data_IF_238251924318
#
_entry.id   IF_238251924318
#
_cell.length_a   1.000
_cell.length_b   1.000
_cell.length_c   1.000
_cell.angle_alpha   90.00
_cell.angle_beta   90.00
_cell.angle_gamma   90.00
#
_symmetry.space_group_name_H-M   'P 1'
#
loop_
_entity.id
_entity.type
_entity.pdbx_description
1 polymer ?
#
# COMPACT_ATOMS: atom_id res chain seq x y z
N UNK A 1 27.21 4.69 -15.43
CA UNK A 1 27.62 3.15 -15.88
C UNK A 1 28.84 2.41 -14.87
N UNK A 2 28.89 2.27 -13.92
CA UNK A 2 29.93 1.76 -13.45
C UNK A 2 30.08 0.16 -13.25
N UNK A 3 28.45 -0.21 -12.94
CA UNK A 3 28.27 -1.33 -12.66
C UNK A 3 28.04 -2.58 -13.36
N UNK A 4 28.61 -1.89 -14.91
CA UNK A 4 28.17 -3.44 -15.76
C UNK A 4 27.00 -3.63 -15.75
N UNK A 5 25.85 -3.11 -15.40
CA UNK A 5 24.25 -3.52 -15.93
C UNK A 5 24.05 -2.87 -17.16
N UNK A 6 23.53 -3.41 -18.03
CA UNK A 6 22.35 -2.65 -18.81
C UNK A 6 20.58 -2.46 -18.43
N UNK A 7 19.98 -1.53 -18.91
CA UNK A 7 19.11 -1.01 -17.94
C UNK A 7 18.17 -0.82 -19.32
N UNK A 8 17.02 -1.54 -19.40
CA UNK A 8 15.78 -1.42 -20.05
C UNK A 8 14.20 -0.85 -19.95
N UNK A 9 13.63 -0.22 -20.23
CA UNK A 9 12.39 0.22 -19.38
C UNK A 9 11.55 0.57 -20.30
N UNK A 10 10.40 0.47 -20.51
CA UNK A 10 9.05 0.85 -21.25
C UNK A 10 8.08 2.19 -20.65
N UNK A 11 6.79 2.72 -21.47
CA UNK A 11 5.83 2.76 -20.68
C UNK A 11 5.11 1.83 -20.73
N UNK A 12 4.10 1.49 -20.12
CA UNK A 12 2.55 0.75 -19.72
C UNK A 12 1.81 0.96 -21.75
N UNK A 13 1.18 -0.34 -21.86
CA UNK A 13 0.35 0.18 -23.01
C UNK A 13 -0.66 0.90 -22.83
N UNK A 14 -1.16 0.88 -21.06
CA UNK A 14 -2.69 2.10 -20.88
C UNK A 14 -1.83 2.99 -19.98
N UNK A 15 -2.35 3.83 -19.71
CA UNK A 15 -2.38 5.38 -18.26
C UNK A 15 -3.15 4.97 -17.94
N UNK A 16 -3.09 5.31 -16.09
CA UNK A 16 -3.79 5.29 -15.30
C UNK A 16 -3.24 3.95 -14.71
N UNK A 17 -4.33 2.97 -13.84
CA UNK A 17 -4.33 1.85 -13.47
C UNK A 17 -3.74 0.61 -14.44
N UNK A 18 -2.96 0.40 -14.80
CA UNK A 18 -2.60 -0.14 -15.93
C UNK A 18 -2.01 -1.60 -15.77
N UNK A 19 -2.43 -2.08 -14.67
CA UNK A 19 -2.15 -3.21 -13.87
C UNK A 19 -2.43 -4.31 -14.92
N UNK A 20 -3.27 -4.56 -15.61
CA UNK A 20 -3.91 -5.40 -16.85
C UNK A 20 -3.01 -5.82 -17.83
N UNK A 21 -1.74 -5.00 -18.24
CA UNK A 21 -0.96 -5.81 -19.16
C UNK A 21 0.97 -5.57 -18.65
N UNK A 22 0.47 -4.48 -17.47
CA UNK A 22 1.79 -3.98 -17.37
C UNK A 22 2.79 -4.59 -16.68
N UNK A 23 2.79 -5.98 -16.21
CA UNK A 23 3.55 -7.34 -15.97
C UNK A 23 4.21 -7.68 -17.70
N UNK A 24 3.36 -8.14 -18.35
CA UNK A 24 3.54 -8.19 -19.47
C UNK A 24 3.89 -7.31 -20.53
N UNK A 25 3.84 -6.03 -20.42
CA UNK A 25 4.62 -5.25 -21.45
C UNK A 25 6.06 -4.69 -20.91
N UNK A 26 6.39 -5.21 -19.56
CA UNK A 26 7.77 -5.05 -18.97
C UNK A 26 8.01 -6.25 -19.18
N UNK A 27 7.47 -7.58 -19.47
CA UNK A 27 8.54 -8.82 -20.40
C UNK A 27 8.50 -8.49 -21.88
N UNK A 28 7.56 -8.20 -22.65
CA UNK A 28 7.87 -7.24 -23.54
C UNK A 28 8.94 -6.46 -24.45
N UNK A 29 9.23 -5.68 -23.01
CA UNK A 29 10.47 -4.86 -22.83
C UNK A 29 11.60 -5.86 -22.63
N UNK A 30 11.66 -6.44 -22.09
CA UNK A 30 13.00 -7.61 -21.98
C UNK A 30 12.78 -8.67 -23.24
N UNK A 31 12.19 -8.94 -23.74
CA UNK A 31 11.86 -10.04 -25.28
C UNK A 31 13.21 -8.88 -26.13
N UNK A 32 12.70 -7.22 -26.24
CA UNK A 32 12.72 -6.56 -27.35
C UNK A 32 14.60 -5.98 -27.11
N UNK A 33 14.66 -5.91 -25.98
CA UNK A 33 16.02 -5.77 -25.39
C UNK A 33 17.33 -7.15 -26.04
N UNK A 34 16.35 -8.32 -25.55
CA UNK A 34 17.30 -9.46 -25.98
C UNK A 34 17.38 -9.81 -27.56
N UNK A 35 16.87 -9.45 -27.87
CA UNK A 35 16.12 -9.59 -29.56
C UNK A 35 17.28 -8.59 -30.20
N UNK A 36 17.55 -7.31 -29.85
CA UNK A 36 18.61 -6.51 -30.02
C UNK A 36 20.05 -6.64 -29.50
N UNK A 37 20.18 -6.57 -28.51
CA UNK A 37 21.42 -7.00 -27.42
C UNK A 37 22.08 -8.84 -27.52
N UNK A 38 20.96 -9.75 -27.90
CA UNK A 38 21.50 -10.70 -27.70
C UNK A 38 20.52 -11.25 -25.83
N UNK A 39 20.82 -12.71 -25.59
CA UNK A 39 20.17 -12.99 -24.21
C UNK A 39 20.87 -12.35 -22.98
N UNK A 40 20.39 -11.25 -22.01
CA UNK A 40 21.05 -11.46 -20.73
C UNK A 40 21.38 -12.80 -20.19
N UNK A 41 22.56 -12.74 -19.39
CA UNK A 41 22.66 -13.55 -18.58
C UNK A 41 22.14 -13.92 -17.01
N UNK A 42 21.75 -12.51 -16.51
CA UNK A 42 20.70 -12.45 -15.64
C UNK A 42 19.89 -11.23 -15.71
N UNK A 43 18.79 -11.56 -15.32
CA UNK A 43 17.31 -10.63 -15.27
C UNK A 43 17.04 -10.18 -13.93
N UNK A 44 17.53 -9.10 -13.81
CA UNK A 44 16.63 -8.23 -12.01
C UNK A 44 15.50 -7.65 -12.59
N UNK A 45 14.21 -7.78 -12.06
CA UNK A 45 12.93 -6.93 -12.31
C UNK A 45 12.95 -5.87 -10.92
N UNK A 46 12.89 -4.35 -11.58
CA UNK A 46 13.07 -3.20 -10.51
C UNK A 46 12.43 -2.87 -10.27
N UNK A 47 11.53 -2.48 -9.36
CA UNK A 47 9.75 -1.08 -9.51
C UNK A 47 9.80 -1.19 -8.09
N UNK A 48 9.27 0.29 -8.55
CA UNK A 48 8.72 1.51 -7.39
C UNK A 48 7.66 1.36 -7.29
N UNK A 49 6.82 2.07 -6.28
CA UNK A 49 5.05 2.01 -6.12
C UNK A 49 4.29 1.26 -6.66
N UNK A 50 3.59 1.64 -7.50
CA UNK A 50 2.81 0.85 -8.54
C UNK A 50 3.80 -0.37 -9.10
N UNK A 51 4.99 -0.27 -9.83
CA UNK A 51 5.77 -0.61 -10.34
C UNK A 51 6.55 -1.69 -9.38
N UNK A 52 6.43 -1.67 -8.11
CA UNK A 52 6.80 -2.69 -7.49
C UNK A 52 6.07 -3.84 -7.26
N UNK A 53 4.49 -3.60 -7.07
CA UNK A 53 3.40 -4.33 -7.18
C UNK A 53 3.64 -5.12 -8.44
N UNK A 54 3.99 -4.31 -9.62
CA UNK A 54 3.74 -4.95 -11.26
C UNK A 54 5.45 -6.14 -11.10
N UNK A 55 6.33 -5.36 -10.25
CA UNK A 55 7.53 -6.42 -10.18
C UNK A 55 7.49 -7.61 -9.71
N UNK A 56 6.58 -7.53 -8.31
CA UNK A 56 5.71 -8.58 -7.86
C UNK A 56 5.35 -9.42 -8.24
N UNK A 57 4.40 -9.07 -9.10
CA UNK A 57 3.57 -10.00 -10.05
C UNK A 57 4.27 -10.96 -11.06
N UNK A 58 5.42 -9.92 -11.74
CA UNK A 58 6.61 -10.91 -12.51
C UNK A 58 7.25 -11.90 -11.56
N UNK A 59 7.58 -11.60 -10.67
CA UNK A 59 7.69 -12.58 -9.98
C UNK A 59 7.50 -14.11 -9.56
N UNK A 60 5.76 -14.36 -10.00
CA UNK A 60 5.07 -15.01 -9.44
C UNK A 60 4.73 -15.70 -10.84
N UNK A 61 5.02 -15.09 -12.11
CA UNK A 61 4.83 -15.52 -13.29
C UNK A 61 5.84 -16.76 -13.69
N UNK A 62 5.56 -17.86 -13.79
CA UNK A 62 6.09 -19.04 -13.99
C UNK A 62 7.21 -18.65 -15.77
N UNK A 63 8.06 -18.97 -15.69
CA UNK A 63 9.00 -18.92 -16.87
C UNK A 63 8.88 -17.31 -17.38
N UNK A 64 9.04 -16.17 -16.82
CA UNK A 64 8.46 -15.17 -17.08
C UNK A 64 9.87 -14.35 -17.50
N UNK A 65 11.03 -15.47 -17.73
CA UNK A 65 12.32 -14.65 -18.20
C UNK A 65 13.14 -13.73 -17.49
N UNK A 66 12.77 -13.58 -15.84
CA UNK A 66 13.41 -12.70 -14.96
C UNK A 66 13.76 -13.76 -14.23
N UNK A 67 15.13 -13.88 -13.43
CA UNK A 67 15.91 -14.78 -12.53
C UNK A 67 15.75 -13.76 -10.95
N UNK A 68 15.36 -12.66 -10.63
CA UNK A 68 14.88 -12.13 -9.51
C UNK A 68 14.16 -10.98 -9.39
N UNK A 69 13.70 -10.35 -8.68
CA UNK A 69 12.63 -9.24 -8.16
C UNK A 69 13.44 -8.44 -7.14
N UNK A 70 13.53 -6.75 -6.87
CA UNK A 70 13.34 -5.96 -5.99
C UNK A 70 12.11 -5.04 -6.41
N UNK A 71 11.00 -5.18 -5.63
CA UNK A 71 9.98 -4.52 -5.20
C UNK A 71 10.22 -3.13 -4.27
N UNK A 72 10.34 -1.87 -4.21
CA UNK A 72 10.30 -1.17 -3.61
C UNK A 72 9.38 -0.45 -3.31
N UNK A 73 8.90 -0.20 -2.42
CA UNK A 73 7.23 0.60 -1.91
C UNK A 73 6.40 -0.05 -2.40
N UNK A 74 6.46 -1.22 -2.70
CA UNK A 74 5.18 -1.95 -3.36
C UNK A 74 4.09 -1.74 -2.97
N UNK A 75 2.80 -1.74 -3.66
CA UNK A 75 1.39 -1.65 -3.34
C UNK A 75 0.86 -3.01 -3.29
N UNK A 76 1.72 -3.95 -2.68
CA UNK A 76 1.72 -5.23 -2.36
C UNK A 76 0.74 -6.32 -2.09
N UNK A 77 -0.09 -5.28 -0.83
CA UNK A 77 -1.74 -5.59 -0.30
C UNK A 77 -2.64 -6.01 -1.57
N UNK A 78 -1.42 -4.96 -3.27
CA UNK A 78 -3.01 -5.40 -3.85
C UNK A 78 -3.93 -4.75 -4.25
N UNK A 79 -4.97 -4.67 -5.52
CA UNK A 79 -5.47 -3.86 -5.83
C UNK A 79 -6.71 -3.99 -4.96
N UNK A 80 -7.20 -4.92 -5.03
CA UNK A 80 -8.45 -5.07 -3.66
C UNK A 80 -8.40 -4.82 -2.75
N UNK A 81 -7.83 -4.63 -1.31
CA UNK A 81 -6.94 -4.06 -0.29
C UNK A 81 -7.01 -2.90 -0.34
N UNK A 82 -6.37 -2.40 -1.50
CA UNK A 82 -6.07 -0.52 -1.96
C UNK A 82 -7.39 -0.18 -2.05
N UNK A 83 -8.32 -0.74 -2.45
CA UNK A 83 -9.61 0.27 -2.66
C UNK A 83 -10.66 -0.28 -1.41
N UNK A 84 -10.25 -0.86 -0.91
CA UNK A 84 -11.07 -1.39 0.46
C UNK A 84 -10.31 -0.40 1.82
N UNK A 85 -9.27 -0.14 1.89
CA UNK A 85 -8.70 0.46 3.08
C UNK A 85 -9.23 2.10 3.12
N UNK A 86 -8.91 2.79 1.38
CA UNK A 86 -9.81 4.21 1.32
C UNK A 86 -10.85 4.35 1.11
N UNK A 87 -11.95 3.33 0.91
CA UNK A 87 -13.21 3.30 0.51
C UNK A 87 -13.75 3.52 2.29
N UNK A 88 -12.98 2.31 3.31
CA UNK A 88 -13.60 2.29 4.43
C UNK A 88 -13.33 3.82 5.31
N UNK A 89 -11.60 4.11 5.46
CA UNK A 89 -11.59 5.80 5.57
C UNK A 89 -13.05 6.85 5.28
N UNK A 90 -13.20 6.97 3.73
CA UNK A 90 -13.85 7.64 3.16
C UNK A 90 -15.37 7.89 3.99
N UNK A 91 -15.92 5.98 4.03
CA UNK A 91 -16.95 5.66 4.10
C UNK A 91 -16.94 6.34 5.88
N UNK A 92 -16.24 6.06 6.84
CA UNK A 92 -16.65 6.59 8.61
C UNK A 92 -16.04 7.57 7.92
N UNK A 93 -15.57 8.81 7.43
CA UNK A 93 -15.39 10.29 7.90
C UNK A 93 -17.10 10.39 6.78
N UNK A 94 -17.62 9.94 5.73
CA UNK A 94 -18.72 10.43 5.84
C UNK A 94 -20.24 9.75 6.54
N UNK A 95 -20.11 9.24 7.23
CA UNK A 95 -21.17 8.31 8.03
C UNK A 95 -21.10 8.97 9.41
N UNK A 96 -19.79 9.17 10.07
CA UNK A 96 -19.75 9.73 11.13
C UNK A 96 -19.22 11.67 11.35
N UNK A 97 -19.38 11.89 10.74
CA UNK A 97 -18.51 13.70 10.47
C UNK A 97 -19.88 14.23 9.46
N UNK A 98 -20.76 13.56 8.52
CA UNK A 98 -22.05 14.10 7.93
C UNK A 98 -23.10 13.31 8.09
N UNK A 99 -23.54 13.18 9.67
CA UNK A 99 -24.75 12.22 9.33
C UNK A 99 -26.25 12.99 8.60
N UNK A 100 -26.50 11.64 8.85
CA UNK A 100 -27.69 11.92 7.61
C UNK A 100 -27.64 12.53 5.94
N UNK A 101 -26.48 12.99 5.76
CA UNK A 101 -26.23 12.78 4.06
C UNK A 101 -25.86 12.08 3.77
N UNK A 102 -27.00 11.70 2.15
CA UNK A 102 -26.45 11.18 1.27
C UNK A 102 -25.05 11.62 0.52
N UNK A 103 -23.87 11.01 0.83
CA UNK A 103 -22.34 11.39 0.42
C UNK A 103 -21.76 9.89 -0.59
N UNK A 104 -22.28 10.10 -2.34
CA UNK A 104 -21.68 9.22 -3.43
C UNK A 104 -19.96 8.96 -2.82
N UNK A 105 -19.55 7.76 -2.47
CA UNK A 105 -18.11 7.36 -2.01
C UNK A 105 -18.03 6.69 -3.33
N UNK A 106 -18.80 5.98 -4.47
CA UNK A 106 -18.31 4.93 -5.60
C UNK A 106 -18.43 5.15 -6.82
N UNK A 107 -18.62 4.22 -7.68
CA UNK A 107 -18.98 4.88 -8.96
C UNK A 107 -18.41 5.81 -10.05
N UNK A 108 -17.29 6.57 -9.11
CA UNK A 108 -16.58 7.96 -10.19
C UNK A 108 -15.89 7.25 -10.90
N UNK A 109 -16.52 7.81 -12.57
CA UNK A 109 -15.91 7.88 -14.10
C UNK A 109 -15.09 8.68 -14.66
N UNK A 110 -15.26 9.84 -14.16
CA UNK A 110 -14.28 11.03 -14.37
C UNK A 110 -13.89 12.20 -12.54
N UNK A 111 -12.94 12.71 -12.69
CA UNK A 111 -12.37 13.72 -11.81
C UNK A 111 -13.85 14.16 -11.03
N UNK A 112 -14.34 15.17 -12.16
CA UNK A 112 -15.73 15.96 -11.89
C UNK A 112 -16.72 15.15 -11.25
N UNK A 113 -16.92 13.98 -10.78
CA UNK A 113 -18.37 13.31 -10.64
C UNK A 113 -17.81 13.28 -8.91
N UNK A 114 -16.40 13.23 -8.67
CA UNK A 114 -16.09 13.44 -6.93
C UNK A 114 -15.99 14.47 -6.56
N UNK A 115 -16.11 15.60 -7.10
CA UNK A 115 -15.50 17.13 -7.04
C UNK A 115 -16.14 17.55 -5.81
N UNK A 116 -18.12 17.00 -5.69
CA UNK A 116 -19.04 17.58 -4.35
C UNK A 116 -18.56 16.83 -3.02
N UNK A 117 -18.08 15.32 -2.91
CA UNK A 117 -17.84 14.26 -1.98
C UNK A 117 -16.71 14.67 -1.53
N UNK A 118 -15.37 15.24 -2.61
CA UNK A 118 -14.29 15.66 -2.15
C UNK A 118 -14.17 17.04 -1.22
N UNK A 119 -15.30 18.30 -1.76
CA UNK A 119 -15.47 19.27 -0.97
C UNK A 119 -16.10 19.40 0.11
N UNK A 120 -17.58 18.38 0.27
CA UNK A 120 -18.01 18.07 1.66
C UNK A 120 -17.09 17.15 2.58
N UNK A 121 -16.31 16.30 2.15
CA UNK A 121 -15.38 15.53 3.13
C UNK A 121 -14.55 16.59 3.94
N UNK A 122 -14.03 17.48 2.67
CA UNK A 122 -12.94 18.25 3.30
C UNK A 122 -12.95 19.08 4.77
N UNK A 123 -14.00 19.80 3.69
CA UNK A 123 -15.08 20.55 5.21
C UNK A 123 -15.54 20.06 6.46
N UNK A 124 -16.04 18.97 6.24
CA UNK A 124 -15.93 17.99 7.66
C UNK A 124 -15.16 17.94 8.35
N UNK A 125 -13.81 17.10 7.30
CA UNK A 125 -12.72 17.11 8.41
C UNK A 125 -12.03 18.27 8.82
N UNK A 126 -12.01 19.04 8.46
CA UNK A 126 -11.35 20.61 8.92
C UNK A 126 -12.85 20.84 10.28
N UNK A 127 -13.83 21.26 9.91
CA UNK A 127 -15.15 21.16 10.88
C UNK A 127 -14.24 20.55 12.48
N UNK A 128 -14.01 18.91 11.90
CA UNK A 128 -14.33 17.75 13.01
C UNK A 128 -12.92 18.23 13.78
N UNK A 129 -11.69 18.65 13.25
CA UNK A 129 -10.26 18.70 13.97
C UNK A 129 -10.81 20.10 15.40
N UNK A 130 -11.73 20.88 15.31
CA UNK A 130 -12.31 22.06 16.12
C UNK A 130 -12.54 21.18 17.21
N UNK A 131 -13.08 20.32 17.49
CA UNK A 131 -13.79 19.78 18.69
C UNK A 131 -13.03 18.36 18.86
N UNK A 132 -13.32 18.08 20.82
CA UNK A 132 -13.05 16.54 20.81
C UNK A 132 -13.38 15.66 20.23
N UNK A 133 -14.73 15.66 19.88
CA UNK A 133 -15.88 14.56 19.62
C UNK A 133 -15.12 14.55 17.62
N UNK A 134 -15.37 15.12 17.39
CA UNK A 134 -14.91 15.32 15.91
C UNK A 134 -13.10 14.85 15.48
N UNK A 135 -12.25 15.20 17.00
CA UNK A 135 -10.73 15.03 16.55
C UNK A 135 -10.87 13.19 17.07
N UNK A 136 -11.84 12.81 18.02
CA UNK A 136 -12.21 11.28 18.36
C UNK A 136 -12.55 10.55 17.35
N UNK A 137 -13.38 10.67 16.26
CA UNK A 137 -13.86 10.28 15.24
C UNK A 137 -12.83 10.48 14.07
N UNK A 138 -11.96 11.25 13.85
CA UNK A 138 -10.92 11.68 12.69
C UNK A 138 -9.80 10.47 13.29
N UNK A 139 -9.62 10.49 14.43
CA UNK A 139 -8.45 9.15 14.62
C UNK A 139 -9.06 7.80 14.28
N UNK A 140 -10.39 7.34 14.66
CA UNK A 140 -10.94 6.19 14.19
C UNK A 140 -10.90 6.21 12.56
N UNK A 141 -10.88 7.56 11.96
CA UNK A 141 -11.09 7.20 10.14
C UNK A 141 -9.50 7.52 10.04
N UNK A 142 -8.66 7.70 10.60
CA UNK A 142 -7.44 7.05 10.70
C UNK A 142 -6.60 6.16 10.79
N UNK A 143 -7.44 5.49 11.57
CA UNK A 143 -6.80 4.00 11.72
C UNK A 143 -7.51 3.33 10.31
N UNK A 144 -8.50 3.43 10.24
CA UNK A 144 -9.13 2.84 9.13
C UNK A 144 -8.46 2.88 7.73
N UNK A 145 -7.90 4.18 7.62
CA UNK A 145 -6.80 4.58 6.22
C UNK A 145 -5.56 3.99 6.52
N UNK A 146 -5.30 3.04 7.94
CA UNK A 146 -3.15 2.95 7.95
C UNK A 146 -2.84 4.22 8.10
N UNK A 147 -3.27 5.24 9.29
CA UNK A 147 -1.88 5.94 8.87
C UNK A 147 -0.86 5.25 10.13
N UNK A 148 0.36 6.54 9.79
CA UNK A 148 1.21 5.54 10.29
C UNK A 148 1.15 5.90 11.71
N UNK A 149 2.06 5.55 12.91
CA UNK A 149 1.76 5.49 14.25
C UNK A 149 2.96 6.19 14.38
N UNK A 150 3.79 6.96 13.42
CA UNK A 150 5.46 7.74 14.04
C UNK A 150 4.94 8.60 12.82
N UNK A 151 5.06 10.04 12.60
CA UNK A 151 5.30 10.96 12.27
C UNK A 151 6.76 11.91 12.37
N UNK A 152 7.26 12.41 11.45
CA UNK A 152 8.48 13.32 11.17
C UNK A 152 8.06 14.67 12.61
N UNK A 153 8.97 14.84 13.15
CA UNK A 153 8.57 15.71 14.10
C UNK A 153 7.27 15.69 14.82
N UNK A 154 6.78 14.64 15.11
CA UNK A 154 5.93 14.38 15.62
C UNK A 154 6.23 13.75 17.26
N UNK A 155 5.63 14.01 18.53
CA UNK A 155 6.04 13.21 19.46
C UNK A 155 5.42 12.51 19.83
N UNK A 156 5.07 11.01 19.26
CA UNK A 156 4.53 9.74 19.60
C UNK A 156 4.30 9.54 20.61
N UNK A 157 4.82 9.66 21.83
CA UNK A 157 4.19 9.69 23.10
C UNK A 157 3.37 10.64 23.37
N UNK A 158 2.49 11.84 22.97
CA UNK A 158 2.01 12.84 22.67
C UNK A 158 0.82 12.37 22.42
N UNK A 159 0.04 11.62 22.55
CA UNK A 159 -1.62 11.00 21.85
C UNK A 159 -2.26 12.47 21.22
N UNK A 160 -2.29 13.48 21.75
CA UNK A 160 -3.47 14.52 20.88
C UNK A 160 -2.17 15.31 19.86
N UNK A 161 -1.18 15.25 19.84
CA UNK A 161 -0.08 15.24 18.93
C UNK A 161 -0.28 14.64 17.50
N UNK A 162 0.22 13.18 18.19
CA UNK A 162 0.22 12.47 16.86
C UNK A 162 -1.70 12.42 16.21
N UNK A 163 -2.20 12.49 17.53
CA UNK A 163 -4.09 11.79 16.59
C UNK A 163 -4.52 13.03 15.63
N UNK A 164 -3.52 14.36 16.19
CA UNK A 164 -3.94 15.73 14.98
C UNK A 164 -2.96 15.85 13.94
N UNK A 165 -1.91 15.02 13.66
CA UNK A 165 -1.24 14.62 12.44
C UNK A 165 -1.51 13.96 11.80
N UNK A 166 -1.97 12.72 12.32
CA UNK A 166 -2.92 11.76 11.87
C UNK A 166 -4.01 12.32 10.91
N UNK A 167 -4.72 13.32 11.71
CA UNK A 167 -6.10 13.84 11.04
C UNK A 167 -5.81 14.74 10.19
N UNK A 168 -4.09 15.84 10.10
CA UNK A 168 -3.99 16.21 8.87
C UNK A 168 -3.63 15.54 7.71
N UNK A 169 -2.81 14.62 7.66
CA UNK A 169 -2.81 13.17 7.21
C UNK A 169 -4.04 12.98 6.05
N UNK A 170 -4.67 12.48 7.15
CA UNK A 170 -6.26 12.23 6.20
C UNK A 170 -6.38 13.40 5.79
N UNK A 171 -6.91 14.46 6.13
CA UNK A 171 -7.02 15.51 5.36
C UNK A 171 -6.20 15.95 3.68
N UNK A 172 -5.10 16.21 3.87
CA UNK A 172 -4.12 15.79 2.82
C UNK A 172 -4.02 14.26 1.83
N UNK A 173 -4.23 13.27 1.88
CA UNK A 173 -4.49 12.37 1.40
C UNK A 173 -6.08 11.25 0.96
N UNK A 174 -7.02 12.00 1.68
CA UNK A 174 -8.54 11.16 1.37
C UNK A 174 -8.57 11.99 0.03
N UNK A 175 -9.27 13.12 0.03
CA UNK A 175 -9.28 14.07 -1.24
C UNK A 175 -8.68 13.39 -2.52
N UNK A 176 -7.18 13.29 -2.42
CA UNK A 176 -6.25 12.66 -3.76
C UNK A 176 -6.84 11.57 -3.91
N UNK A 177 -6.90 10.56 -3.26
CA UNK A 177 -7.18 9.23 -3.28
C UNK A 177 -8.42 8.94 -4.03
N UNK A 178 -9.51 9.80 -3.57
CA UNK A 178 -10.92 9.89 -4.33
C UNK A 178 -10.53 10.61 -5.53
N UNK A 179 -10.02 11.65 -5.86
CA UNK A 179 -10.42 12.15 -7.38
C UNK A 179 -9.88 10.93 -8.00
N UNK A 180 -8.40 10.25 -7.78
CA UNK A 180 -7.76 9.19 -8.17
C UNK A 180 -8.38 8.20 -8.85
N UNK A 181 -9.46 7.45 -7.66
CA UNK A 181 -10.75 6.33 -7.85
C UNK A 181 -10.82 5.90 -9.60
N UNK A 182 -11.35 7.15 -10.01
CA UNK A 182 -12.03 6.80 -11.44
C UNK A 182 -10.71 6.45 -12.17
N UNK A 183 -9.59 6.19 -12.06
CA UNK A 183 -8.34 6.01 -13.35
C UNK A 183 -8.85 4.62 -12.80
N UNK A 184 -8.65 4.02 -11.43
CA UNK A 184 -8.91 2.37 -11.25
C UNK A 184 -10.39 1.86 -11.58
N UNK A 185 -11.65 2.53 -11.15
CA UNK A 185 -12.98 1.92 -12.15
C UNK A 185 -12.96 1.94 -13.38
N UNK A 186 -12.07 2.77 -14.03
CA UNK A 186 -12.17 2.61 -15.78
C UNK A 186 -11.82 1.52 -16.19
N UNK A 187 -10.44 1.42 -15.43
CA UNK A 187 -9.41 0.20 -15.58
C UNK A 187 -10.35 -0.91 -15.01
N UNK A 188 -10.94 -1.15 -14.42
CA UNK A 188 -11.81 -2.48 -13.81
C UNK A 188 -12.75 -2.60 -14.32
N UNK A 189 -13.73 -1.83 -14.84
CA UNK A 189 -14.90 -2.02 -15.30
C UNK A 189 -16.19 -1.52 -14.32
N UNK A 190 -15.92 -1.16 -13.22
CA UNK A 190 -16.17 -1.02 -11.95
C UNK A 190 -15.41 -0.97 -10.87
N UNK A 191 -16.28 -0.19 -9.25
CA UNK A 191 -15.50 -0.78 -8.04
C UNK A 191 -15.42 -1.70 -7.54
N UNK A 192 -14.17 -2.31 -6.95
CA UNK A 192 -14.35 -3.42 -6.43
C UNK A 192 -13.97 -3.39 -5.01
N UNK A 193 -13.88 -2.29 -3.88
CA UNK A 193 -13.88 -2.12 -2.87
C UNK A 193 -15.49 -2.35 -2.38
N UNK A 194 -15.95 -2.58 -0.90
CA UNK A 194 -16.58 -2.53 -0.23
C UNK A 194 -17.03 -1.86 1.13
N UNK A 195 -18.24 -1.78 1.76
CA UNK A 195 -18.37 -1.60 2.85
C UNK A 195 -19.04 -2.63 3.86
N UNK A 196 -20.14 -2.92 2.76
CA UNK A 196 -21.54 -4.38 2.55
C UNK A 196 -20.92 -5.02 3.95
N UNK A 197 -21.65 -5.93 4.77
CA UNK A 197 -20.82 -6.99 6.20
C UNK A 197 -19.44 -6.25 6.24
N UNK A 198 -18.90 -5.66 6.45
CA UNK A 198 -17.73 -5.09 6.90
C UNK A 198 -17.53 -4.78 8.83
N UNK A 199 -17.30 -6.13 9.11
CA UNK A 199 -16.96 -5.71 10.93
C UNK A 199 -16.08 -4.72 11.06
N UNK A 200 -16.38 -3.45 11.28
CA UNK A 200 -15.53 -2.46 11.88
C UNK A 200 -15.09 -2.42 13.50
N UNK A 201 -15.50 -3.06 13.91
CA UNK A 201 -15.37 -3.40 15.44
C UNK A 201 -13.97 -4.20 15.87
N UNK A 202 -14.03 -5.38 14.55
CA UNK A 202 -12.91 -6.80 13.92
C UNK A 202 -12.20 -5.90 13.81
N UNK A 203 -12.01 -5.07 12.35
CA UNK A 203 -11.39 -4.23 11.86
C UNK A 203 -10.38 -3.28 13.08
N UNK A 204 -10.85 -2.08 13.88
CA UNK A 204 -10.40 -1.44 15.24
C UNK A 204 -9.23 -2.34 16.05
N UNK A 205 -9.98 -4.09 16.12
CA UNK A 205 -8.89 -4.52 17.55
C UNK A 205 -7.77 -5.25 16.65
N UNK A 206 -7.43 -5.09 15.93
CA UNK A 206 -6.57 -5.92 14.55
C UNK A 206 -5.24 -4.41 14.49
N UNK A 207 -5.89 -3.41 14.86
CA UNK A 207 -5.38 -1.79 14.15
C UNK A 207 -4.22 -1.38 15.08
N UNK A 208 -2.95 -1.32 14.64
CA UNK A 208 -2.13 -0.74 15.29
C UNK A 208 -3.01 0.94 16.11
N UNK A 209 -3.46 1.45 15.67
CA UNK A 209 -3.92 2.44 16.24
C UNK A 209 -4.91 2.60 17.23
N UNK A 210 -5.58 1.23 17.62
CA UNK A 210 -6.60 0.98 18.47
C UNK A 210 -6.48 1.54 20.27
N UNK A 211 -5.25 1.39 20.46
CA UNK A 211 -4.92 2.16 22.08
C UNK A 211 -5.29 3.56 21.36
N UNK A 212 -4.89 4.45 20.79
CA UNK A 212 -5.23 5.67 20.37
C UNK A 212 -6.26 6.25 20.12
N UNK A 213 -7.33 5.18 19.43
CA UNK A 213 -8.57 5.17 18.92
C UNK A 213 -9.28 5.70 20.49
N UNK A 214 -9.02 4.03 21.32
CA UNK A 214 -9.74 3.79 22.52
C UNK A 214 -9.68 5.26 23.54
N UNK A 215 -8.48 6.12 23.27
CA UNK A 215 -8.12 6.90 24.22
C UNK A 215 -8.72 8.26 23.60
N UNK A 216 -9.12 8.51 22.66
CA UNK A 216 -9.06 9.66 22.27
C UNK A 216 -11.01 9.58 21.81
N UNK A 217 -11.72 8.55 22.32
CA UNK A 217 -13.03 8.40 22.13
C UNK A 217 -13.58 8.94 24.04
N UNK A 218 -12.39 7.93 24.69
CA UNK A 218 -12.57 8.10 26.03
C UNK A 218 -12.25 9.84 26.58
N UNK A 219 -11.37 10.27 26.19
CA UNK A 219 -11.00 11.88 26.18
C UNK A 219 -12.20 12.58 26.06
N UNK A 220 -12.63 12.48 24.72
CA UNK A 220 -14.40 13.26 24.18
C UNK A 220 -15.20 12.76 24.88
N UNK A 221 -15.32 11.61 25.90
CA UNK A 221 -16.66 11.04 26.86
C UNK A 221 -17.76 10.67 25.68
N UNK A 222 -17.13 10.20 24.23
CA UNK A 222 -17.93 8.97 23.38
C UNK A 222 -17.85 7.84 23.57
N UNK A 223 -19.24 7.48 22.70
CA UNK A 223 -19.06 5.72 23.14
C UNK A 223 -18.37 5.28 21.61
N UNK A 224 -17.19 4.84 21.71
CA UNK A 224 -16.78 4.50 20.26
C UNK A 224 -17.47 2.78 20.01
N UNK A 225 -17.94 2.18 21.02
CA UNK A 225 -19.08 1.30 20.25
C UNK A 225 -20.20 1.55 19.66
N UNK A 226 -21.04 2.94 19.94
CA UNK A 226 -22.04 3.32 19.31
C UNK A 226 -21.60 3.64 17.91
N UNK A 227 -20.63 4.13 17.49
CA UNK A 227 -20.44 4.63 16.73
C UNK A 227 -19.82 3.30 15.70
N UNK A 228 -19.33 2.31 15.61
CA UNK A 228 -18.69 1.24 14.96
C UNK A 228 -19.97 0.65 14.82
N UNK A 229 -21.07 0.78 15.80
CA UNK A 229 -22.18 0.37 15.18
C UNK A 229 -23.24 1.06 14.18
N UNK A 230 -22.73 2.27 14.44
CA UNK A 230 -23.28 3.24 12.96
C UNK A 230 -23.07 2.55 12.04
N UNK A 231 -21.32 2.15 12.01
CA UNK A 231 -20.44 1.86 10.56
C UNK A 231 -21.09 0.96 10.15
N UNK A 232 -21.67 -0.09 10.73
CA UNK A 232 -22.11 -1.75 10.84
C UNK A 232 -23.36 -1.27 10.45
N UNK A 233 -24.19 -0.90 10.51
CA UNK A 233 -26.00 -0.80 10.06
C UNK A 233 -25.71 -0.07 8.96
N UNK A 234 -25.09 1.32 8.83
CA UNK A 234 -25.53 1.53 7.48
C UNK A 234 -23.96 0.91 6.19
N UNK A 235 -23.65 0.20 6.23
CA UNK A 235 -22.61 -0.31 5.74
C UNK A 235 -23.28 -1.21 3.83
N UNK A 236 -23.59 -0.70 3.27
CA UNK A 236 -24.56 -0.97 1.78
C UNK A 236 -23.28 -0.56 0.86
N UNK A 237 -22.22 -0.70 0.70
CA UNK A 237 -21.53 -0.64 -0.19
C UNK A 237 -21.31 -1.57 -0.83
N UNK A 238 -21.62 -1.99 -2.23
CA UNK A 238 -21.42 -3.38 -2.41
C UNK A 238 -20.10 -3.52 -3.59
N UNK A 239 -19.32 -4.17 -4.01
CA UNK A 239 -18.47 -3.88 -5.18
C UNK A 239 -19.10 -5.03 -6.51
N UNK A 240 -18.60 -4.02 -7.71
CA UNK A 240 -18.66 -4.48 -8.94
C UNK A 240 -18.05 -5.77 -9.16
N UNK A 241 -19.28 -6.65 -9.09
CA UNK A 241 -18.46 -8.18 -9.62
C UNK A 241 -17.74 -8.22 -10.84
N UNK A 242 -18.09 -7.66 -11.93
CA UNK A 242 -16.75 -7.30 -13.03
C UNK A 242 -15.80 -6.96 -12.34
N UNK A 243 -15.74 -5.62 -11.60
CA UNK A 243 -14.31 -5.15 -10.81
C UNK A 243 -13.80 -5.37 -9.96
N UNK A 244 -14.39 -6.41 -9.13
CA UNK A 244 -13.47 -7.40 -8.22
C UNK A 244 -13.10 -8.03 -9.04
N UNK A 245 -13.71 -9.12 -9.33
CA UNK A 245 -12.67 -10.33 -10.41
C UNK A 245 -11.61 -9.75 -11.66
N UNK A 246 -12.05 -8.02 -11.83
CA UNK A 246 -10.85 -7.66 -12.61
C UNK A 246 -9.59 -7.80 -11.60
N UNK A 247 -10.07 -6.71 -10.89
CA UNK A 247 -9.12 -6.63 -9.54
C UNK A 247 -7.77 -8.15 -8.99
N UNK A 248 -8.84 -8.74 -8.40
CA UNK A 248 -8.21 -10.41 -8.18
C UNK A 248 -7.41 -10.90 -9.12
N UNK A 249 -7.17 -10.67 -10.36
CA UNK A 249 -7.26 -11.27 -11.39
C UNK A 249 -5.84 -10.03 -11.95
N UNK A 250 -5.83 -9.14 -11.72
CA UNK A 250 -4.86 -8.06 -12.60
C UNK A 250 -3.71 -7.50 -11.50
N UNK A 251 -4.42 -7.20 -10.11
CA UNK A 251 -3.96 -6.38 -8.94
C UNK A 251 -3.36 -7.02 -7.91
N UNK A 252 -4.05 -8.72 -7.44
CA UNK A 252 -4.24 -8.89 -6.38
C UNK A 252 -2.73 -9.89 -6.79
N UNK A 253 -1.45 -9.88 -6.09
CA UNK A 253 -0.24 -11.16 -5.68
C UNK A 253 -0.92 -12.07 -5.32
N UNK A 254 -0.13 -13.36 -5.36
CA UNK A 254 -0.99 -14.35 -5.15
C UNK A 254 0.59 -15.58 -3.61
N UNK A 255 1.50 -14.34 -4.03
CA UNK A 255 2.74 -15.35 -3.26
C UNK A 255 3.29 -16.22 -3.93
N UNK A 256 3.07 -17.09 -5.04
CA UNK A 256 3.21 -17.55 -5.92
C UNK A 256 4.58 -17.81 -6.35
N UNK A 257 5.72 -17.41 -5.99
CA UNK A 257 6.87 -16.83 -6.02
C UNK A 257 7.95 -18.00 -6.85
N UNK A 258 8.27 -17.39 -8.11
CA UNK A 258 9.02 -18.23 -8.63
C UNK A 258 10.33 -18.10 -8.95
N UNK A 259 10.86 -16.66 -8.58
CA UNK A 259 12.09 -16.37 -8.62
C UNK A 259 12.21 -15.32 -6.84
N UNK A 260 13.84 -15.38 -6.68
CA UNK A 260 13.91 -14.32 -5.26
C UNK A 260 13.06 -13.56 -5.28
N UNK A 261 12.66 -12.66 -4.22
CA UNK A 261 11.71 -11.49 -4.46
C UNK A 261 12.31 -10.24 -2.85
N UNK A 262 13.34 -9.21 -3.36
CA UNK A 262 13.30 -8.43 -2.06
C UNK A 262 12.44 -7.16 -2.00
N UNK A 263 11.42 -7.04 -1.31
CA UNK A 263 10.58 -6.32 -0.76
C UNK A 263 11.20 -5.09 0.12
N UNK A 264 11.31 -3.79 -0.34
CA UNK A 264 11.77 -2.61 0.36
C UNK A 264 10.93 -1.66 0.81
N UNK A 265 10.81 -1.18 2.08
CA UNK A 265 9.53 -0.12 2.11
C UNK A 265 10.26 1.05 3.18
N UNK A 266 9.83 2.06 3.30
CA UNK A 266 9.91 3.38 4.23
C UNK A 266 9.09 3.06 5.23
N UNK A 267 9.68 3.22 6.55
CA UNK A 267 8.89 2.87 7.67
C UNK A 267 7.85 3.68 7.97
N UNK A 268 7.33 4.95 7.44
CA UNK A 268 6.66 6.06 8.21
C UNK A 268 6.18 6.26 6.08
N UNK A 269 5.33 5.28 5.58
CA UNK A 269 4.78 6.01 4.22
C UNK A 269 3.27 6.47 4.18
N UNK A 270 3.44 7.55 3.58
CA UNK A 270 2.23 8.36 3.89
C UNK A 270 0.99 8.17 2.89
N UNK A 271 1.43 7.09 1.62
CA UNK A 271 1.02 6.85 0.73
C UNK A 271 0.30 5.66 0.69
N UNK A 272 1.03 4.26 1.06
CA UNK A 272 0.88 2.81 0.77
C UNK A 272 1.53 2.08 2.04
N UNK A 273 0.33 1.81 2.87
CA UNK A 273 0.93 1.75 4.42
C UNK A 273 1.48 0.50 4.06
N UNK A 274 2.46 0.99 5.38
CA UNK A 274 3.55 -0.41 5.67
C UNK A 274 3.01 -1.66 5.78
N UNK A 275 1.76 -2.25 5.97
CA UNK A 275 1.20 -2.72 6.61
C UNK A 275 1.03 -3.77 5.32
N UNK A 276 0.77 -3.74 4.27
CA UNK A 276 1.07 -4.03 3.14
C UNK A 276 1.79 -5.19 3.09
N UNK A 277 3.31 -4.32 3.15
CA UNK A 277 4.37 -5.45 3.44
C UNK A 277 3.86 -6.92 4.50
N UNK A 278 3.68 -6.49 5.46
CA UNK A 278 3.31 -8.26 6.45
C UNK A 278 1.97 -9.02 5.98
N UNK A 279 1.08 -8.60 5.16
CA UNK A 279 0.06 -8.76 4.53
C UNK A 279 0.86 -10.05 3.33
N UNK A 280 1.53 -8.76 2.37
CA UNK A 280 2.21 -9.93 1.33
C UNK A 280 3.04 -11.04 1.74
N UNK A 281 3.78 -10.62 3.13
CA UNK A 281 4.47 -11.46 3.41
C UNK A 281 4.10 -13.18 4.07
N UNK A 282 2.94 -12.86 4.59
CA UNK A 282 1.67 -13.62 4.81
C UNK A 282 0.79 -14.72 4.01
N UNK A 283 0.77 -14.09 3.04
CA UNK A 283 0.66 -14.65 1.31
C UNK A 283 1.27 -15.25 1.18
N UNK A 284 2.97 -15.15 0.87
CA UNK A 284 3.94 -15.62 0.52
C UNK A 284 4.72 -16.73 1.23
N UNK A 285 4.40 -16.63 2.43
CA UNK A 285 4.19 -18.21 3.32
C UNK A 285 3.34 -18.77 3.45
N UNK A 286 2.01 -18.58 3.25
CA UNK A 286 0.54 -19.34 3.17
C UNK A 286 0.90 -20.30 1.36
N UNK A 287 1.52 -19.54 0.55
CA UNK A 287 2.21 -20.19 -0.96
C UNK A 287 3.23 -20.94 -0.57
N UNK A 288 4.06 -21.20 0.59
CA UNK A 288 5.05 -21.91 1.26
C UNK A 288 6.14 -21.86 0.17
N UNK A 289 6.65 -20.12 -0.16
CA UNK A 289 7.48 -19.47 -0.79
C UNK A 289 8.59 -18.82 0.06
N UNK A 290 8.09 -18.78 1.63
CA UNK A 290 9.21 -17.81 2.33
C UNK A 290 10.68 -17.97 2.06
N UNK A 291 11.35 -19.42 1.35
CA UNK A 291 12.71 -19.53 1.09
C UNK A 291 13.35 -18.07 -0.12
N UNK A 292 12.21 -17.87 -0.70
CA UNK A 292 12.33 -16.89 -1.54
C UNK A 292 12.28 -15.37 -1.27
N UNK A 293 11.95 -15.36 -0.27
CA UNK A 293 11.41 -13.90 -0.20
C UNK A 293 12.11 -13.40 0.93
N UNK A 294 12.40 -11.78 0.95
CA UNK A 294 13.47 -10.88 2.12
C UNK A 294 12.17 -10.01 2.26
N UNK A 295 12.36 -9.12 3.33
CA UNK A 295 12.24 -7.65 3.29
C UNK A 295 13.23 -7.21 3.83
N UNK A 296 13.00 -5.72 3.67
CA UNK A 296 13.96 -4.55 4.23
C UNK A 296 13.52 -3.35 3.95
N UNK A 297 13.94 -2.87 5.69
CA UNK A 297 13.24 -1.58 6.11
C UNK A 297 13.84 -0.27 6.42
N UNK A 298 13.67 0.99 5.71
CA UNK A 298 13.97 2.33 5.94
C UNK A 298 13.55 3.27 6.00
N UNK A 299 14.06 3.81 7.44
CA UNK A 299 13.74 4.64 8.79
C UNK A 299 13.70 5.66 7.53
N UNK A 300 12.65 6.59 7.64
CA UNK A 300 12.09 7.35 6.32
C UNK A 300 10.83 7.63 6.40
N UNK A 301 10.19 8.96 6.40
CA UNK A 301 9.32 9.23 5.92
C UNK A 301 8.89 9.68 4.23
N UNK A 302 7.53 9.37 4.02
CA UNK A 302 7.05 9.38 3.02
C UNK A 302 7.12 8.35 1.56
N UNK A 303 6.08 8.62 0.70
CA UNK A 303 6.41 7.57 -0.61
C UNK A 303 7.12 7.24 -1.31
N UNK A 304 7.82 5.92 -0.70
CA UNK A 304 9.31 5.90 -1.93
C UNK A 304 10.69 6.85 -1.22
N UNK A 305 10.35 7.52 -0.28
CA UNK A 305 11.49 8.10 0.11
C UNK A 305 12.95 7.61 -0.03
N UNK A 306 13.56 7.08 -0.98
CA UNK A 306 15.05 5.96 -0.71
C UNK A 306 16.08 6.72 -1.15
N UNK A 307 17.09 6.45 -0.43
CA UNK A 307 17.96 7.22 -1.39
C UNK A 307 18.84 6.41 -2.04
N UNK A 308 19.57 6.94 -2.86
CA UNK A 308 20.32 6.19 -4.34
C UNK A 308 21.21 5.20 -3.63
N UNK A 309 21.97 5.66 -2.45
CA UNK A 309 22.50 4.51 -2.05
C UNK A 309 21.73 3.21 -1.44
N UNK A 310 20.75 3.33 -0.59
CA UNK A 310 19.79 1.87 -0.51
C UNK A 310 19.05 1.52 -1.78
N UNK A 311 18.71 1.95 -2.39
CA UNK A 311 18.16 1.53 -3.73
C UNK A 311 19.37 0.55 -4.31
N UNK A 312 20.49 0.71 -4.41
CA UNK A 312 21.73 0.42 -4.95
C UNK A 312 21.96 -1.02 -4.15
N UNK A 313 22.11 -0.73 -2.97
CA UNK A 313 22.35 -1.77 -1.80
C UNK A 313 21.29 -3.07 -1.94
N UNK A 314 19.80 -2.57 -2.10
CA UNK A 314 18.72 -3.45 -2.61
C UNK A 314 19.18 -4.64 -4.37
N UNK A 315 19.85 -3.95 -5.15
CA UNK A 315 19.85 -4.74 -6.10
C UNK A 315 21.44 -5.44 -6.21
N UNK A 316 22.11 -4.90 -5.49
CA UNK A 316 23.36 -5.47 -5.21
C UNK A 316 23.10 -6.81 -4.50
N UNK A 317 22.69 -7.18 -3.20
CA UNK A 317 21.89 -8.37 -2.60
C UNK A 317 21.53 -8.75 -3.28
N UNK A 318 20.38 -8.67 -4.51
CA UNK A 318 19.52 -9.37 -5.19
C UNK A 318 20.62 -9.78 -6.24
N UNK A 319 21.22 -9.34 -6.32
CA UNK A 319 22.73 -9.82 -7.56
C UNK A 319 23.75 -10.70 -6.78
N UNK A 320 23.87 -10.89 -5.45
CA UNK A 320 24.76 -11.98 -5.05
C UNK A 320 23.69 -12.98 -4.61
N UNK A 321 22.46 -12.77 -4.50
CA UNK A 321 21.48 -13.16 -4.12
C UNK A 321 21.08 -14.69 -5.52
N UNK A 322 21.37 -14.29 -6.39
CA UNK A 322 21.62 -14.78 -7.77
C UNK A 322 22.67 -15.61 -7.84
N UNK A 323 23.79 -15.10 -7.62
CA UNK A 323 25.15 -15.90 -8.03
C UNK A 323 24.74 -16.89 -6.82
N UNK A 324 24.86 -16.60 -5.69
CA UNK A 324 25.54 -17.56 -4.57
C UNK A 324 23.92 -18.54 -4.76
N UNK A 325 22.63 -18.95 -5.12
CA UNK A 325 22.10 -19.61 -5.32
C UNK A 325 20.90 -19.38 -4.02
N UNK A 326 21.74 -18.74 -2.81
CA UNK A 326 21.15 -18.61 -1.08
C UNK A 326 21.03 -17.24 -0.70
N UNK A 327 20.19 -16.58 0.11
CA UNK A 327 20.28 -15.12 0.66
C UNK A 327 21.46 -15.12 1.58
N UNK A 328 21.94 -16.04 2.17
CA UNK A 328 22.92 -15.89 3.44
C UNK A 328 22.25 -14.62 4.43
N UNK A 329 23.22 -13.71 4.52
CA UNK A 329 23.18 -12.22 5.19
C UNK A 329 23.26 -11.41 4.43
N UNK A 330 22.90 -11.43 2.99
CA UNK A 330 22.52 -9.73 2.03
C UNK A 330 21.78 -9.33 2.23
N UNK A 331 20.77 -9.91 2.25
CA UNK A 331 18.96 -9.03 2.68
C UNK A 331 18.97 -8.72 4.39
N UNK A 332 20.13 -8.88 5.00
CA UNK A 332 19.74 -8.46 6.21
C UNK A 332 20.29 -6.77 6.75
N UNK A 333 19.53 -6.51 7.67
CA UNK A 333 19.69 -4.86 7.94
C UNK A 333 20.88 -4.02 7.80
N UNK A 334 21.74 -5.04 8.41
CA UNK A 334 23.32 -4.72 9.01
C UNK A 334 24.05 -4.80 7.56
N UNK A 335 24.30 -5.88 6.60
CA UNK A 335 24.54 -5.98 5.26
C UNK A 335 24.19 -5.04 4.45
N UNK A 336 22.68 -4.73 4.53
CA UNK A 336 22.66 -3.72 3.73
C UNK A 336 22.81 -2.25 3.94
N UNK A 337 23.33 -1.94 5.33
CA UNK A 337 23.47 -0.89 5.77
C UNK A 337 24.78 -0.73 5.65
N UNK A 338 25.62 -1.82 5.29
CA UNK A 338 26.77 -1.56 5.80
C UNK A 338 27.26 -1.38 3.77
N UNK A 339 26.29 -1.92 3.23
CA UNK A 339 26.42 -2.29 1.34
C UNK A 339 26.17 -0.77 0.92
N UNK A 340 25.13 -0.08 1.47
CA UNK A 340 24.58 0.92 1.15
C UNK A 340 25.65 2.63 1.72
N UNK A 341 26.19 2.02 2.99
CA UNK A 341 27.22 3.34 3.78
C UNK A 341 28.94 3.05 2.89
N UNK A 342 29.13 1.65 2.14
CA UNK A 342 30.02 1.85 1.32
C UNK A 342 30.02 2.93 0.25
N UNK A 343 29.00 2.65 -0.37
CA UNK A 343 28.85 3.38 -1.80
C UNK A 343 29.35 4.67 -1.77
N UNK A 344 29.29 5.52 -0.43
CA UNK A 344 29.61 6.76 -0.49
C UNK A 344 28.74 7.87 -1.35
N UNK A 345 27.31 7.67 -1.43
CA UNK A 345 26.45 8.34 -2.19
C UNK A 345 26.20 9.29 -0.95
N UNK A 346 24.60 9.14 -1.12
CA UNK A 346 23.22 9.89 -0.73
C UNK A 346 22.69 9.42 0.93
N UNK A 347 24.04 8.58 1.74
CA UNK A 347 23.29 7.75 2.71
C UNK A 347 22.59 6.93 2.63
N UNK A 348 22.18 6.23 3.91
CA UNK A 348 21.18 5.05 4.30
C UNK A 348 20.57 5.34 5.52
N UNK A 349 20.03 4.65 5.77
CA UNK A 349 18.96 4.36 7.16
C UNK A 349 17.99 3.03 7.04
N UNK A 350 18.76 1.78 6.71
CA UNK A 350 18.33 0.47 6.77
C UNK A 350 18.06 0.29 8.32
N UNK A 351 16.95 -0.43 8.82
CA UNK A 351 16.72 -0.53 9.99
C UNK A 351 15.67 -1.95 10.16
N UNK A 352 15.76 -2.66 11.56
CA UNK A 352 15.24 -3.63 11.23
C UNK A 352 13.51 -3.04 11.84
N UNK A 353 12.36 -3.59 11.08
CA UNK A 353 11.33 -3.36 11.73
C UNK A 353 10.34 -4.12 11.17
N UNK A 354 8.99 -4.13 11.90
CA UNK A 354 8.22 -5.47 11.66
C UNK A 354 6.96 -4.53 11.18
N UNK A 355 6.46 -4.60 10.31
CA UNK A 355 4.97 -3.96 10.12
C UNK A 355 4.04 -4.42 10.79
N UNK A 356 2.35 -3.59 11.31
CA UNK A 356 1.65 -4.29 11.96
C UNK A 356 0.80 -4.97 11.10
N UNK A 357 -0.49 -5.51 11.33
CA UNK A 357 -1.39 -6.41 10.76
C UNK A 357 -1.93 -5.26 9.43
N UNK A 358 -2.07 -5.79 8.02
CA UNK A 358 -2.86 -4.40 7.50
C UNK A 358 -4.68 -5.10 7.45
N UNK A 359 -5.19 -4.27 8.61
CA UNK A 359 -6.45 -4.53 8.64
C UNK A 359 -7.51 -4.33 7.45
N UNK A 360 -7.23 -3.90 6.52
CA UNK A 360 -8.57 -4.19 5.97
C UNK A 360 -8.69 -4.96 4.61
N UNK A 361 -7.79 -6.18 5.09
CA UNK A 361 -7.99 -7.52 3.89
C UNK A 361 -8.93 -8.48 4.01
N UNK A 362 -9.79 -8.49 3.38
CA UNK A 362 -10.59 -9.26 3.54
C UNK A 362 -11.30 -10.07 2.36
N UNK A 363 -12.22 -11.08 1.86
CA UNK A 363 -12.68 -11.55 0.97
C UNK A 363 -14.40 -11.17 0.86
N UNK A 364 -14.56 -11.34 -0.26
CA UNK A 364 -15.87 -10.79 -0.34
C UNK A 364 -16.53 -12.40 -0.72
N UNK A 365 -17.99 -12.09 0.10
CA UNK A 365 -18.65 -13.06 -0.12
C UNK A 365 -20.31 -12.71 -0.50
N UNK A 366 -20.93 -12.77 -1.35
CA UNK A 366 -21.98 -11.93 -1.89
C UNK A 366 -23.02 -12.58 -0.96
N UNK A 367 -23.97 -11.80 -0.73
CA UNK A 367 -25.48 -12.15 0.39
C UNK A 367 -25.33 -11.93 1.60
N UNK A 368 -23.90 -11.74 2.09
CA UNK A 368 -23.98 -11.82 3.41
C UNK A 368 -24.56 -10.49 4.10
#
# INVERSE_FOLDING_TARGET
MVRGYAVASSSYATTGWALQTAAQDQLGTLAAFEEHFGKASRVIAVGRSMGGLVTSMMAEIPNSGIDGAVSTCGLVGGGVALNNYQLDAAYAAAELLLPGRDIRLAGFTAPAESAETIAALKAALQHASTSSEGRARLALVAALLNTPTELDGVDADNPDALAAAQAKLVLDTLPAVIERRHTIVNAAGGDSGWTAGVDYSKLLQSSAQRQLVELMYAKAGLNLNGDLSTLMANADIEPSSQGLQWMLRTSTPTGELQVPLLATHTTVDLLAPIEYQEEYAETVRQAGKNALFRQAFVSREGHCNFTVAENVAAVDAMDQRLQTGHWGSVATTADLQATATSLKLDGANYVEFRPAEFINDRDWTPGQ
#
